data_IF_966591611760
#
_entry.id   IF_966591611760
#
_cell.length_a   1.000
_cell.length_b   1.000
_cell.length_c   1.000
_cell.angle_alpha   90.00
_cell.angle_beta   90.00
_cell.angle_gamma   90.00
#
_symmetry.space_group_name_H-M   'P 1'
#
loop_
_entity.id
_entity.type
_entity.pdbx_description
1 polymer ?
#
# COMPACT_ATOMS: atom_id res chain seq x y z
N UNK A 1 -10.73 -25.22 9.85
CA UNK A 1 -10.26 -24.92 8.44
C UNK A 1 -10.62 -23.40 8.47
N UNK A 2 -10.04 -22.99 8.83
CA UNK A 2 -10.00 -21.13 8.49
C UNK A 2 -8.71 -20.72 7.88
N UNK A 3 -8.59 -20.87 6.58
CA UNK A 3 -7.34 -20.70 5.67
C UNK A 3 -7.09 -18.94 6.31
N UNK A 4 -5.41 -19.86 6.30
CA UNK A 4 -4.36 -18.42 6.41
C UNK A 4 -3.87 -17.74 5.16
N UNK A 5 -4.90 -17.17 4.12
CA UNK A 5 -5.12 -16.68 3.35
C UNK A 5 -5.69 -15.08 3.44
N UNK A 6 -5.42 -14.11 4.20
CA UNK A 6 -5.68 -12.70 3.97
C UNK A 6 -6.38 -12.70 2.70
N UNK A 7 -7.87 -12.21 2.57
CA UNK A 7 -8.11 -12.19 1.15
C UNK A 7 -7.81 -10.87 0.63
N UNK A 8 -8.23 -10.57 -0.46
CA UNK A 8 -7.78 -9.02 -0.98
C UNK A 8 -8.63 -8.00 -0.17
N UNK A 9 -9.55 -8.10 0.51
CA UNK A 9 -10.37 -7.20 1.02
C UNK A 9 -9.21 -6.30 3.16
N UNK A 10 -9.23 -7.74 3.00
CA UNK A 10 -7.81 -7.27 4.41
C UNK A 10 -6.11 -6.91 4.13
N UNK A 11 -5.73 -7.12 2.88
CA UNK A 11 -4.77 -6.54 2.16
C UNK A 11 -4.64 -5.22 1.75
N UNK A 12 -6.11 -4.89 1.45
CA UNK A 12 -6.54 -3.47 1.12
C UNK A 12 -6.33 -2.73 2.48
N UNK A 13 -7.04 -2.92 3.57
CA UNK A 13 -7.49 -2.54 4.65
C UNK A 13 -6.14 -2.22 5.29
N UNK A 14 -5.27 -3.60 5.52
CA UNK A 14 -3.82 -3.39 6.52
C UNK A 14 -2.86 -2.41 5.62
N UNK A 15 -3.01 -2.27 4.36
CA UNK A 15 -2.45 -1.61 3.58
C UNK A 15 -2.47 -0.14 3.87
N UNK A 16 -3.93 0.08 3.69
CA UNK A 16 -4.27 1.51 4.38
C UNK A 16 -3.64 2.10 5.34
N UNK A 17 -3.95 1.17 6.97
CA UNK A 17 -3.71 1.57 7.68
C UNK A 17 -1.90 1.48 8.49
N UNK A 18 -1.54 0.57 7.57
CA UNK A 18 -0.17 0.40 7.54
C UNK A 18 0.59 1.94 7.03
N UNK A 19 -0.06 3.06 6.24
CA UNK A 19 0.73 3.95 5.34
C UNK A 19 -0.21 4.72 6.63
N UNK A 20 -0.84 4.75 7.47
CA UNK A 20 -1.94 5.73 8.22
C UNK A 20 -2.90 6.29 7.74
N UNK A 21 -3.52 6.24 6.21
CA UNK A 21 -4.53 6.67 5.79
C UNK A 21 -5.58 7.13 6.17
N UNK A 22 -6.72 8.00 6.16
CA UNK A 22 -7.82 7.98 6.41
C UNK A 22 -8.37 7.66 5.56
N UNK A 23 -9.51 6.74 5.20
CA UNK A 23 -10.67 6.30 4.58
C UNK A 23 -11.28 7.48 3.04
N UNK A 24 -11.58 8.51 3.98
CA UNK A 24 -11.71 9.46 3.20
C UNK A 24 -10.75 10.63 2.86
N UNK A 25 -9.80 10.15 2.87
CA UNK A 25 -8.65 10.88 2.15
C UNK A 25 -8.09 9.93 0.89
N UNK A 26 -8.37 8.67 0.98
CA UNK A 26 -7.88 7.40 0.12
C UNK A 26 -9.13 7.78 -0.94
N UNK A 27 -10.41 7.75 -0.39
CA UNK A 27 -11.60 8.66 -1.48
C UNK A 27 -12.03 9.18 -2.24
N UNK A 28 -11.04 10.56 -1.61
CA UNK A 28 -10.97 11.79 -2.77
C UNK A 28 -9.79 11.26 -3.47
N UNK A 29 -9.03 10.55 -3.41
CA UNK A 29 -7.51 10.34 -4.29
C UNK A 29 -7.74 9.24 -4.89
N UNK A 30 -8.49 8.41 -5.13
CA UNK A 30 -9.13 6.93 -5.82
C UNK A 30 -10.51 7.54 -6.56
N UNK A 31 -11.12 8.15 -6.10
CA UNK A 31 -12.67 8.70 -6.71
C UNK A 31 -13.34 7.38 -6.58
N UNK A 32 -13.54 6.92 -5.10
CA UNK A 32 -14.51 5.26 -4.77
C UNK A 32 -14.98 6.09 -3.53
N UNK A 33 -16.09 5.98 -3.59
CA UNK A 33 -16.88 6.52 -2.41
C UNK A 33 -16.50 5.86 -1.23
N UNK A 34 -16.59 7.05 0.03
CA UNK A 34 -15.98 5.89 1.09
C UNK A 34 -16.83 5.18 1.16
N UNK A 35 -18.50 5.21 1.42
CA UNK A 35 -19.11 3.63 1.79
C UNK A 35 -18.75 2.36 0.71
N UNK A 36 -18.21 2.61 -0.45
CA UNK A 36 -17.72 1.57 -1.34
C UNK A 36 -16.80 1.07 -0.79
N UNK A 37 -15.99 1.96 -0.44
CA UNK A 37 -14.45 1.50 0.40
C UNK A 37 -14.35 0.84 1.56
N UNK A 38 -15.34 1.23 2.49
CA UNK A 38 -15.65 0.70 3.85
C UNK A 38 -16.38 -0.91 3.51
N UNK A 39 -17.51 -1.16 2.28
CA UNK A 39 -17.81 -2.69 1.98
C UNK A 39 -16.79 -3.34 1.46
N UNK A 40 -15.84 -2.53 0.76
CA UNK A 40 -14.79 -3.42 -0.02
C UNK A 40 -13.63 -3.94 1.44
N UNK A 41 -13.11 -2.85 2.37
CA UNK A 41 -12.59 -3.25 3.62
C UNK A 41 -13.31 -4.25 4.29
N UNK A 42 -14.23 -4.76 4.59
CA UNK A 42 -14.96 -5.30 5.45
C UNK A 42 -15.50 -6.42 4.49
N UNK A 43 -14.87 -6.84 3.77
CA UNK A 43 -15.64 -8.21 2.55
C UNK A 43 -16.67 -7.93 2.30
N UNK A 44 -17.38 -6.99 2.23
CA UNK A 44 -18.42 -6.99 1.79
C UNK A 44 -18.90 -6.59 -0.06
N UNK A 45 -17.84 -6.03 -0.53
CA UNK A 45 -17.72 -5.61 -1.92
C UNK A 45 -16.69 -6.12 -2.13
N UNK A 46 -16.21 -6.56 -3.60
CA UNK A 46 -14.91 -6.59 -4.39
C UNK A 46 -14.53 -5.33 -5.27
N UNK A 47 -13.65 -4.72 -4.90
CA UNK A 47 -13.02 -3.37 -5.91
C UNK A 47 -13.28 -4.26 -7.71
N UNK A 48 -13.46 -3.31 -8.72
CA UNK A 48 -13.67 -3.84 -9.86
C UNK A 48 -11.97 -3.64 -10.46
N UNK A 49 -11.12 -3.76 -11.54
CA UNK A 49 -10.19 -3.73 -12.07
C UNK A 49 -9.20 -2.29 -12.27
N UNK A 50 -10.30 -1.33 -12.33
CA UNK A 50 -10.25 -0.60 -12.32
C UNK A 50 -9.77 0.61 -11.15
N UNK A 51 -10.55 0.34 -10.18
CA UNK A 51 -10.92 0.54 -8.59
C UNK A 51 -9.09 -0.27 -8.10
N UNK A 52 -9.00 -1.62 -8.24
CA UNK A 52 -8.05 -2.04 -7.71
C UNK A 52 -7.01 -1.49 -8.30
N UNK A 53 -6.33 -0.84 -9.75
CA UNK A 53 -5.10 -0.46 -10.40
C UNK A 53 -5.24 0.56 -9.69
N UNK A 54 -6.41 1.77 -8.79
CA UNK A 54 -5.95 3.17 -8.15
C UNK A 54 -5.16 2.52 -7.02
N UNK A 55 -6.13 1.55 -6.60
CA UNK A 55 -5.45 1.54 -5.13
C UNK A 55 -4.16 1.15 -5.00
N UNK A 56 -3.85 0.37 -5.74
CA UNK A 56 -2.60 -0.16 -6.04
C UNK A 56 -1.53 0.91 -6.46
N UNK A 57 -1.90 1.73 -7.30
CA UNK A 57 -1.11 2.81 -7.74
C UNK A 57 -1.16 3.74 -5.92
N UNK A 58 -1.92 4.09 -5.94
CA UNK A 58 -2.03 4.98 -4.00
C UNK A 58 -1.02 4.25 -2.86
N UNK A 59 -1.08 2.83 -3.08
CA UNK A 59 -0.59 1.63 -1.94
C UNK A 59 0.55 1.50 -2.48
N UNK A 60 1.11 1.88 -3.49
CA UNK A 60 2.51 1.03 -3.78
C UNK A 60 2.95 -0.28 -3.60
N UNK A 61 1.79 -1.20 -4.07
CA UNK A 61 2.40 -2.01 -4.34
C UNK A 61 1.61 -2.63 -5.51
N UNK A 62 1.95 -3.53 -6.47
CA UNK A 62 1.20 -4.32 -7.51
C UNK A 62 0.10 -4.86 -7.42
N UNK A 63 -0.86 -5.02 -8.72
CA UNK A 63 -2.04 -5.89 -8.30
C UNK A 63 -2.36 -6.90 -7.55
N UNK A 64 -1.09 -8.47 -8.17
CA UNK A 64 -0.81 -8.98 -7.50
C UNK A 64 -0.60 -9.07 -6.34
N UNK A 65 0.16 -8.55 -5.55
CA UNK A 65 0.29 -8.65 -4.03
C UNK A 65 -1.43 -8.17 -3.47
N UNK A 66 -2.11 -7.94 -4.04
CA UNK A 66 -3.74 -7.51 -3.32
C UNK A 66 -4.30 -8.86 -3.73
N UNK A 67 -4.10 -9.19 -5.18
CA UNK A 67 -5.07 -10.85 -5.63
C UNK A 67 -4.37 -12.05 -5.16
N UNK A 68 -2.66 -12.41 -4.90
CA UNK A 68 -2.11 -13.63 -4.82
C UNK A 68 -2.25 -13.23 -2.82
N UNK A 69 -1.75 -12.68 -2.95
CA UNK A 69 -0.89 -12.21 -1.07
C UNK A 69 0.31 -12.74 -1.59
N UNK A 70 1.17 -12.91 -2.65
CA UNK A 70 2.76 -12.62 -2.87
C UNK A 70 3.19 -11.44 -3.28
N UNK A 71 4.04 -10.92 -2.26
CA UNK A 71 4.63 -9.52 -2.44
C UNK A 71 6.42 -10.28 -2.40
N UNK A 72 6.32 -10.33 -3.45
CA UNK A 72 8.13 -10.52 -3.94
C UNK A 72 8.90 -9.19 -3.46
N UNK A 73 9.06 -8.69 -2.70
CA UNK A 73 10.14 -7.68 -2.05
C UNK A 73 11.23 -7.98 -3.20
N UNK A 74 11.23 -6.80 -3.81
CA UNK A 74 12.87 -6.45 -5.13
C UNK A 74 13.92 -6.90 -3.90
N UNK A 75 14.75 -7.72 -4.28
CA UNK A 75 15.85 -7.79 -3.07
C UNK A 75 16.72 -6.79 -3.05
N UNK A 76 16.87 -6.00 -4.01
CA UNK A 76 17.65 -4.34 -3.55
C UNK A 76 16.62 -3.47 -2.97
N UNK A 77 15.34 -3.68 -2.66
CA UNK A 77 14.52 -3.00 -2.10
C UNK A 77 14.62 -3.17 -0.20
N UNK A 78 14.40 -4.84 -0.86
CA UNK A 78 15.58 -5.14 0.96
C UNK A 78 16.25 -5.05 1.59
N UNK A 79 17.20 -5.07 0.99
CA UNK A 79 18.56 -4.77 1.41
C UNK A 79 18.82 -3.44 1.83
N UNK A 80 18.47 -1.84 0.94
CA UNK A 80 18.13 -0.65 1.21
C UNK A 80 17.29 -0.16 2.62
N UNK A 81 16.45 -1.16 2.78
CA UNK A 81 15.58 -1.06 3.89
C UNK A 81 16.35 -1.22 5.45
N UNK A 82 16.85 -2.83 5.08
CA UNK A 82 18.29 -3.18 6.03
C UNK A 82 19.07 -2.05 6.46
N UNK A 83 19.30 -1.65 5.30
CA UNK A 83 20.47 -0.85 5.50
C UNK A 83 20.50 0.44 6.18
N UNK A 84 19.06 0.84 5.92
CA UNK A 84 18.35 2.25 6.23
C UNK A 84 17.79 2.05 7.97
N UNK A 85 17.65 0.83 8.08
CA UNK A 85 17.17 0.35 9.88
C UNK A 85 18.85 0.99 10.88
N UNK A 86 19.96 0.52 10.36
CA UNK A 86 20.96 0.32 11.21
C UNK A 86 21.51 2.49 10.88
N UNK A 87 20.86 3.61 10.52
CA UNK A 87 21.24 4.39 10.27
C UNK A 87 20.94 5.31 11.89
N UNK A 88 21.46 6.71 11.71
CA UNK A 88 20.97 7.41 12.54
C UNK A 88 19.51 8.15 11.93
N UNK A 89 18.75 8.44 12.90
CA UNK A 89 17.67 9.30 12.64
C UNK A 89 17.69 10.37 11.80
N UNK A 90 18.74 11.58 12.28
CA UNK A 90 19.46 12.57 11.04
C UNK A 90 19.60 11.72 9.63
N UNK A 91 20.16 10.83 9.37
CA UNK A 91 20.67 10.19 7.87
C UNK A 91 19.36 9.51 7.23
N UNK A 92 18.10 8.82 7.90
CA UNK A 92 16.95 8.23 7.84
C UNK A 92 16.28 9.99 6.75
N UNK A 93 16.19 10.73 8.12
CA UNK A 93 15.86 12.15 7.13
C UNK A 93 16.54 12.27 5.98
N UNK A 94 17.73 12.80 5.71
CA UNK A 94 18.18 12.94 4.59
C UNK A 94 18.06 11.81 3.82
N UNK A 95 17.87 10.07 3.66
CA UNK A 95 17.03 9.31 2.20
C UNK A 95 16.23 9.99 2.27
N UNK A 96 14.78 9.95 3.42
CA UNK A 96 13.74 10.11 3.15
C UNK A 96 13.60 11.57 2.19
N UNK A 97 14.51 12.74 2.80
CA UNK A 97 14.42 14.01 1.67
C UNK A 97 14.83 13.48 0.54
N UNK A 98 15.31 12.87 0.11
CA UNK A 98 16.59 12.77 -1.50
C UNK A 98 15.09 11.74 -2.29
N UNK A 99 14.66 11.06 -1.34
CA UNK A 99 13.53 9.82 -2.35
C UNK A 99 12.75 10.81 -2.21
N UNK A 100 12.15 11.59 -1.61
CA UNK A 100 10.51 12.85 -2.19
C UNK A 100 11.34 13.90 -3.00
N UNK A 101 12.45 13.91 -3.75
CA UNK A 101 13.39 14.80 -4.42
C UNK A 101 12.94 13.82 -5.83
N UNK A 102 13.36 12.36 -5.38
CA UNK A 102 13.46 11.19 -7.01
C UNK A 102 12.08 11.36 -7.43
N UNK A 103 11.47 11.07 -6.85
CA UNK A 103 9.99 11.11 -7.07
C UNK A 103 9.13 11.74 -7.59
N UNK A 104 9.58 12.71 -7.38
CA UNK A 104 8.66 14.46 -8.05
C UNK A 104 9.79 14.52 -9.13
N UNK A 105 10.85 13.62 -9.53
CA UNK A 105 11.35 13.89 -11.31
C UNK A 105 11.02 12.82 -12.51
N UNK A 106 9.53 11.98 -11.98
CA UNK A 106 9.16 11.19 -13.12
C UNK A 106 8.00 11.98 -13.77
#
# INVERSE_FOLDING_TARGET
>A
MMDSKLNINNRLKNTREYLGLAIEVVSKLVQISTEKLLKIENGQDTPNKDELNKLSKLYKHPESYFIEGEYEQKEEVGLLARTVDDLSEKDREHILRFSNILSKMK
#
